data_IF_450812162261
#
_entry.id   IF_450812162261
#
_cell.length_a   1.000
_cell.length_b   1.000
_cell.length_c   1.000
_cell.angle_alpha   90.00
_cell.angle_beta   90.00
_cell.angle_gamma   90.00
#
_symmetry.space_group_name_H-M   'P 1'
#
loop_
_entity.id
_entity.type
_entity.pdbx_description
1 polymer ?
#
# COMPACT_ATOMS: atom_id res chain seq x y z
N UNK A 1 -6.01 -6.56 5.49
CA UNK A 1 -5.76 -5.79 6.50
C UNK A 1 -5.75 -3.88 7.06
N UNK A 2 -5.53 -4.02 8.43
CA UNK A 2 -5.21 -2.20 8.65
C UNK A 2 -4.10 -1.79 8.22
N UNK A 3 -3.83 -0.28 8.46
CA UNK A 3 -2.30 0.17 8.33
C UNK A 3 -1.95 0.32 9.83
N UNK A 4 -2.12 -0.30 10.49
CA UNK A 4 -1.44 -0.65 11.70
C UNK A 4 -1.11 -2.08 11.65
N UNK A 5 -2.01 -3.21 10.96
CA UNK A 5 -1.63 -4.60 10.99
C UNK A 5 -0.58 -5.00 9.66
N UNK A 6 -0.64 -3.40 8.52
CA UNK A 6 0.74 -3.49 8.07
C UNK A 6 2.51 -3.36 8.87
N UNK A 7 2.17 -2.23 9.84
CA UNK A 7 3.20 -2.16 10.47
C UNK A 7 3.78 -3.54 11.37
N UNK A 8 2.83 -4.04 11.83
CA UNK A 8 2.86 -5.03 13.06
C UNK A 8 3.70 -6.20 11.93
N UNK A 9 3.20 -6.63 11.15
CA UNK A 9 3.70 -7.28 9.54
C UNK A 9 4.79 -7.31 9.59
N UNK A 10 5.70 -6.26 9.92
CA UNK A 10 7.14 -5.80 9.31
C UNK A 10 7.91 -5.51 10.47
N UNK A 11 7.33 -5.46 11.85
CA UNK A 11 7.81 -4.92 12.91
C UNK A 11 7.61 -5.92 13.92
N UNK A 12 7.01 -6.91 14.25
CA UNK A 12 6.45 -8.35 15.22
C UNK A 12 7.23 -9.09 14.36
N UNK A 13 7.98 -10.36 15.17
CA UNK A 13 8.14 -11.49 14.51
C UNK A 13 7.02 -12.33 14.28
N UNK A 14 6.34 -11.93 15.31
CA UNK A 14 4.46 -12.69 15.64
C UNK A 14 3.42 -11.99 15.56
N UNK A 15 2.16 -12.15 15.09
CA UNK A 15 0.87 -11.41 15.27
C UNK A 15 0.66 -10.87 16.34
N UNK A 16 -0.42 -9.77 16.69
CA UNK A 16 -0.64 -10.26 18.44
C UNK A 16 -1.45 -10.91 18.10
N UNK A 17 -1.84 -11.46 19.29
CA UNK A 17 -3.53 -12.13 19.63
C UNK A 17 -4.67 -10.94 19.33
N UNK A 18 -5.61 -11.32 18.39
CA UNK A 18 -6.84 -10.77 18.50
C UNK A 18 -7.69 -11.77 18.76
N UNK A 19 -8.28 -10.99 19.84
CA UNK A 19 -9.47 -11.37 20.71
C UNK A 19 -10.82 -11.78 19.21
N UNK A 20 -10.90 -10.81 18.34
CA UNK A 20 -12.18 -11.09 17.27
C UNK A 20 -11.87 -10.55 15.91
N UNK A 21 -11.90 -11.30 15.32
CA UNK A 21 -11.87 -10.69 13.14
C UNK A 21 -13.12 -9.41 13.74
N UNK A 22 -12.58 -8.50 13.31
CA UNK A 22 -13.48 -7.24 12.14
C UNK A 22 -14.43 -7.85 11.37
N UNK A 23 -15.54 -7.92 10.93
CA UNK A 23 -16.76 -8.15 10.09
C UNK A 23 -16.72 -6.35 9.72
N UNK A 24 -16.62 -6.02 8.60
CA UNK A 24 -17.24 -4.66 7.98
C UNK A 24 -18.02 -4.85 6.88
N UNK A 25 -19.28 -3.53 7.59
CA UNK A 25 -19.89 -3.51 6.71
C UNK A 25 -19.69 -1.92 5.60
N UNK A 26 -20.39 -2.09 4.59
CA UNK A 26 -20.24 -1.38 3.66
C UNK A 26 -20.20 0.14 4.12
N UNK A 27 -21.14 0.93 4.76
CA UNK A 27 -21.25 2.13 5.51
C UNK A 27 -19.78 2.00 6.27
N UNK A 28 -19.15 1.39 6.68
CA UNK A 28 -18.07 1.57 7.47
C UNK A 28 -16.83 1.90 6.66
N UNK A 29 -16.74 0.82 5.74
CA UNK A 29 -16.16 0.81 4.69
C UNK A 29 -15.91 2.39 3.93
N UNK A 30 -17.06 2.90 3.45
CA UNK A 30 -17.27 4.18 2.85
C UNK A 30 -16.66 5.43 3.84
N UNK A 31 -16.87 4.93 5.24
CA UNK A 31 -16.51 5.67 6.06
C UNK A 31 -14.58 6.33 6.30
N UNK A 32 -13.79 5.09 5.78
CA UNK A 32 -12.55 5.05 6.20
C UNK A 32 -12.52 5.68 4.99
N UNK A 33 -12.88 4.98 3.95
CA UNK A 33 -12.57 5.62 2.68
C UNK A 33 -12.61 7.37 2.07
N UNK A 34 -13.48 8.03 3.04
CA UNK A 34 -13.75 9.17 3.56
C UNK A 34 -12.80 9.88 4.35
N UNK A 35 -12.51 8.86 4.73
CA UNK A 35 -11.34 9.82 6.17
C UNK A 35 -9.74 9.52 5.49
N UNK A 36 -9.61 8.78 4.21
CA UNK A 36 -7.94 9.09 3.95
C UNK A 36 -7.37 10.36 3.23
N UNK A 37 -6.13 10.89 3.79
CA UNK A 37 -6.03 12.17 4.12
C UNK A 37 -5.44 12.30 2.61
N UNK A 38 -5.73 13.78 1.90
CA UNK A 38 -5.15 14.03 0.64
C UNK A 38 -3.56 13.39 0.49
N UNK A 39 -3.28 13.02 -0.68
CA UNK A 39 -1.82 12.61 -1.18
C UNK A 39 -0.73 14.15 -0.76
N UNK A 40 -1.37 14.76 -0.85
CA UNK A 40 -0.53 16.13 -0.49
C UNK A 40 0.39 16.44 0.69
N UNK A 41 -0.28 15.93 1.85
CA UNK A 41 -0.09 15.85 3.08
C UNK A 41 1.17 14.48 3.38
N UNK A 42 1.82 14.59 2.77
CA UNK A 42 3.10 14.14 3.10
C UNK A 42 3.85 13.77 4.43
N UNK A 43 2.72 13.01 5.34
CA UNK A 43 3.44 12.33 6.88
C UNK A 43 3.81 11.57 6.45
N UNK A 44 5.11 11.01 7.53
CA UNK A 44 6.01 9.94 7.81
C UNK A 44 4.85 8.72 8.78
N UNK A 45 3.82 9.43 9.41
CA UNK A 45 3.21 9.13 10.54
C UNK A 45 1.67 8.58 9.79
N UNK A 46 1.62 8.73 8.39
CA UNK A 46 0.13 8.29 8.13
C UNK A 46 -0.10 6.68 8.26
N UNK A 47 0.82 5.96 8.26
CA UNK A 47 0.10 4.74 8.67
C UNK A 47 -0.42 4.74 10.15
N UNK A 48 0.30 5.50 11.25
CA UNK A 48 0.12 5.25 12.30
C UNK A 48 -1.20 5.93 12.72
N UNK A 49 -1.22 7.11 12.32
CA UNK A 49 -2.12 8.29 12.26
C UNK A 49 -3.49 7.43 12.02
N UNK A 50 -3.56 6.88 10.65
CA UNK A 50 -4.64 5.31 10.38
C UNK A 50 -4.96 4.61 11.20
N UNK A 51 -3.31 3.97 12.11
CA UNK A 51 -3.82 2.71 12.81
C UNK A 51 -4.88 1.85 12.06
N UNK A 52 -6.20 1.52 12.99
CA UNK A 52 -7.14 0.43 12.51
C UNK A 52 -8.43 1.53 11.33
N UNK A 53 -8.44 2.58 11.00
CA UNK A 53 -9.14 3.25 10.13
C UNK A 53 -8.47 3.52 8.65
N UNK A 54 -8.52 2.18 8.14
CA UNK A 54 -7.89 1.93 6.77
C UNK A 54 -8.19 0.14 6.29
N UNK A 55 -8.29 0.28 5.18
CA UNK A 55 -7.71 -0.80 4.50
C UNK A 55 -6.86 -1.07 3.22
N UNK A 56 -6.16 -2.27 3.50
CA UNK A 56 -5.01 -2.65 2.76
C UNK A 56 -5.32 -3.99 2.07
N UNK A 57 -5.51 -4.46 1.29
CA UNK A 57 -5.92 -5.59 0.47
C UNK A 57 -4.70 -6.37 0.26
N UNK A 58 -4.82 -7.46 -0.13
CA UNK A 58 -3.19 -8.56 -0.25
C UNK A 58 -2.47 -7.95 -1.39
N UNK A 59 -2.90 -7.45 -2.78
CA UNK A 59 -2.16 -6.91 -3.94
C UNK A 59 -1.39 -5.45 -3.27
N UNK A 60 -1.77 -4.65 -2.68
CA UNK A 60 -1.42 -3.43 -2.16
C UNK A 60 -0.44 -4.09 -0.78
N UNK A 61 -0.42 -5.12 -0.22
CA UNK A 61 0.21 -5.37 0.87
C UNK A 61 2.04 -5.85 0.20
N UNK A 62 2.19 -6.79 -0.71
CA UNK A 62 2.57 -7.18 -1.94
C UNK A 62 3.64 -6.06 -2.47
N UNK A 63 2.50 -5.03 -3.19
CA UNK A 63 3.09 -3.85 -3.67
C UNK A 63 3.95 -3.17 -2.79
N UNK A 64 3.08 -2.50 -1.17
CA UNK A 64 4.11 -1.54 -0.28
C UNK A 64 5.30 -2.56 0.74
N UNK A 65 5.53 -3.85 0.48
CA UNK A 65 6.64 -4.64 1.09
C UNK A 65 7.63 -4.71 -0.13
N UNK A 66 7.52 -4.37 -1.38
CA UNK A 66 7.70 -4.42 -2.61
C UNK A 66 8.90 -3.07 -2.55
N UNK A 67 7.69 -1.80 -2.68
CA UNK A 67 8.26 -0.83 -2.27
C UNK A 67 9.34 -0.90 -1.20
N UNK A 68 8.96 -0.91 -0.07
CA UNK A 68 9.93 -0.94 1.18
C UNK A 68 11.29 -1.37 0.85
N UNK A 69 11.07 -2.62 0.33
CA UNK A 69 12.57 -3.40 -0.22
C UNK A 69 13.56 -2.85 -1.08
N UNK A 70 12.80 -1.89 -2.04
CA UNK A 70 13.90 -1.01 -3.36
C UNK A 70 14.65 -0.36 -2.59
N UNK A 71 15.79 -0.23 -2.82
CA UNK A 71 17.02 1.26 -2.94
C UNK A 71 15.91 2.54 -3.65
N UNK A 72 16.34 3.49 -2.82
CA UNK A 72 16.36 5.09 -3.79
C UNK A 72 16.64 5.15 -5.25
N UNK A 73 17.78 4.56 -5.69
CA UNK A 73 18.16 4.40 -7.01
C UNK A 73 17.31 3.50 -8.02
N UNK A 74 16.59 2.39 -7.34
CA UNK A 74 15.96 1.81 -7.74
C UNK A 74 14.26 2.21 -8.64
N UNK A 75 13.89 3.21 -7.02
CA UNK A 75 12.80 3.49 -7.30
C UNK A 75 12.63 4.75 -8.58
N UNK A 76 13.94 5.76 -8.77
CA UNK A 76 14.05 6.69 -10.05
C UNK A 76 13.89 5.66 -11.61
N UNK A 77 14.79 4.71 -11.13
CA UNK A 77 14.64 3.83 -12.26
C UNK A 77 12.63 3.26 -12.83
N UNK A 78 12.38 2.84 -11.93
CA UNK A 78 11.45 1.86 -11.84
C UNK A 78 9.91 3.04 -12.52
N UNK A 79 10.02 4.18 -11.89
CA UNK A 79 9.03 5.43 -11.95
C UNK A 79 9.45 5.91 -13.60
N UNK A 80 10.90 5.93 -13.91
CA UNK A 80 11.03 6.28 -15.34
C UNK A 80 10.76 5.26 -16.41
N UNK A 81 10.25 3.94 -16.04
CA UNK A 81 9.63 3.01 -16.45
C UNK A 81 8.10 3.07 -16.81
N UNK A 82 7.76 3.70 -15.57
CA UNK A 82 6.34 3.68 -15.43
C UNK A 82 5.36 4.82 -16.10
N UNK A 83 6.23 5.87 -15.97
CA UNK A 83 5.87 7.44 -16.49
C UNK A 83 6.20 7.45 -18.01
N UNK A 84 4.58 7.25 -18.70
CA UNK A 84 4.89 6.65 -19.71
C UNK A 84 4.89 7.11 -21.36
N UNK A 85 4.03 8.49 -20.73
CA UNK A 85 4.19 10.21 -20.95
C UNK A 85 5.32 11.35 -21.14
N UNK A 86 6.19 10.51 -19.97
CA UNK A 86 7.29 11.52 -19.66
C UNK A 86 6.81 12.65 -19.31
N UNK A 87 5.74 12.61 -18.42
CA UNK A 87 5.52 13.95 -17.72
C UNK A 87 6.16 14.26 -16.58
N UNK A 88 6.38 13.27 -15.99
CA UNK A 88 7.08 13.57 -14.67
C UNK A 88 6.16 13.14 -13.37
N UNK A 89 4.97 12.32 -13.79
CA UNK A 89 3.89 11.92 -12.64
C UNK A 89 3.44 10.41 -13.16
N UNK A 90 3.23 9.71 -12.51
CA UNK A 90 2.60 8.69 -12.46
C UNK A 90 0.52 8.79 -12.41
N UNK A 91 -0.10 8.66 -13.41
CA UNK A 91 -1.44 8.86 -13.36
C UNK A 91 -1.92 7.39 -12.65
N UNK A 92 -3.18 7.77 -12.84
CA UNK A 92 -4.41 6.11 -11.96
C UNK A 92 -4.02 5.33 -12.80
N UNK A 93 -3.76 5.12 -14.24
CA UNK A 93 -3.85 4.21 -15.10
C UNK A 93 -2.54 3.39 -15.38
N UNK A 94 -1.50 4.15 -15.30
CA UNK A 94 0.03 4.01 -15.08
C UNK A 94 0.41 3.01 -13.79
N UNK A 95 -0.62 3.47 -13.03
CA UNK A 95 -0.07 2.93 -11.52
C UNK A 95 -0.87 1.98 -11.21
N UNK A 96 -2.02 1.65 -12.36
CA UNK A 96 -3.10 0.30 -11.81
C UNK A 96 -1.85 -0.94 -13.29
N UNK A 97 -1.34 -0.59 -14.17
CA UNK A 97 -0.34 -1.06 -14.91
C UNK A 97 0.46 -1.55 -13.86
N UNK A 98 1.80 -0.90 -13.07
CA UNK A 98 2.67 -0.72 -11.90
C UNK A 98 2.49 -2.59 -11.33
N UNK A 99 0.64 -1.94 -10.63
CA UNK A 99 0.31 -3.30 -9.61
C UNK A 99 -0.26 -3.96 -10.63
N UNK A 100 -0.69 -4.53 -11.28
CA UNK A 100 -0.69 -5.48 -11.86
C UNK A 100 0.32 -6.59 -12.24
N UNK A 101 1.70 -5.47 -13.35
CA UNK A 101 3.31 -6.08 -13.27
C UNK A 101 3.78 -6.52 -11.83
N UNK A 102 3.76 -6.06 -10.81
CA UNK A 102 4.39 -6.39 -9.73
C UNK A 102 3.77 -7.44 -9.15
N UNK A 103 2.77 -7.68 -9.04
CA UNK A 103 1.86 -8.63 -8.33
C UNK A 103 2.19 -10.18 -9.84
N UNK A 104 2.39 -9.92 -11.17
CA UNK A 104 2.40 -10.92 -12.04
C UNK A 104 3.89 -11.40 -11.74
N UNK A 105 5.03 -10.26 -11.69
CA UNK A 105 6.37 -10.89 -11.48
C UNK A 105 6.92 -11.32 -9.77
N UNK A 106 5.87 -10.78 -8.54
CA UNK A 106 6.50 -11.40 -7.72
C UNK A 106 5.72 -12.94 -7.45
N UNK A 107 4.48 -13.05 -8.51
CA UNK A 107 3.97 -14.46 -8.54
C UNK A 107 4.89 -15.47 -9.22
N UNK A 108 5.62 -14.89 -10.50
CA UNK A 108 6.69 -15.60 -11.24
C UNK A 108 8.41 -15.85 -9.81
N UNK A 109 8.32 -15.79 -8.66
CA UNK A 109 9.46 -15.49 -8.44
C UNK A 109 9.58 -15.88 -6.74
N UNK A 110 7.70 -16.87 -6.90
CA UNK A 110 7.48 -17.71 -5.48
C UNK A 110 7.27 -19.31 -6.27
#
# INVERSE_FOLDING_TARGET
MSPMDFIDSLTLDAPRERVYRRVLKEKELKHMLKQTPSFRSGNKELFRSLDQNGIISYSEYIFLLTLITKSKSSFKIAFLMFDGDDNGKIDKNEFLLVCILVITLSCLHL
#
